data_IF_067805131019
#
_entry.id   IF_067805131019
#
_cell.length_a   1.000
_cell.length_b   1.000
_cell.length_c   1.000
_cell.angle_alpha   90.00
_cell.angle_beta   90.00
_cell.angle_gamma   90.00
#
_symmetry.space_group_name_H-M   'P 1'
#
loop_
_entity.id
_entity.type
_entity.pdbx_description
1 polymer ?
2 non-polymer ?
3 non-polymer ?
4 non-polymer ?
5 non-polymer ?
6 water ?
#
# COMPACT_ATOMS: atom_id res chain seq x y z
N UNK A 13 8.92 24.16 -9.06
CA UNK A 13 9.82 23.19 -8.44
C UNK A 13 9.24 21.78 -8.55
N UNK A 14 10.02 20.89 -9.16
CA UNK A 14 9.58 19.52 -9.34
C UNK A 14 9.73 18.71 -8.05
N UNK A 15 9.06 17.57 -8.02
CA UNK A 15 9.14 16.70 -6.85
C UNK A 15 10.51 16.04 -6.78
N UNK A 16 11.09 16.02 -5.58
CA UNK A 16 12.39 15.41 -5.34
C UNK A 16 12.14 14.04 -4.68
N UNK A 17 12.42 12.94 -5.36
CA UNK A 17 12.16 11.62 -4.78
C UNK A 17 13.01 11.40 -3.53
N UNK A 18 12.40 10.92 -2.44
CA UNK A 18 13.18 10.59 -1.24
C UNK A 18 14.14 9.44 -1.53
N UNK A 19 15.13 9.22 -0.67
CA UNK A 19 16.02 8.07 -0.88
C UNK A 19 15.28 6.76 -0.71
N UNK A 20 15.85 5.72 -1.33
CA UNK A 20 15.22 4.41 -1.35
C UNK A 20 15.34 3.72 0.01
N UNK A 21 14.29 3.01 0.40
CA UNK A 21 14.29 2.22 1.62
C UNK A 21 15.04 0.93 1.37
N UNK A 22 15.39 0.19 2.43
CA UNK A 22 16.15 -1.05 2.24
C UNK A 22 15.34 -2.10 1.49
N UNK A 23 16.02 -2.86 0.64
CA UNK A 23 15.45 -3.98 -0.08
C UNK A 23 16.26 -5.22 0.27
N UNK A 24 15.59 -6.26 0.73
CA UNK A 24 16.23 -7.50 1.13
C UNK A 24 15.85 -8.62 0.17
N UNK A 25 16.84 -9.39 -0.26
CA UNK A 25 16.64 -10.53 -1.15
C UNK A 25 17.13 -11.77 -0.43
N UNK A 26 16.34 -12.32 0.48
CA UNK A 26 16.81 -13.44 1.29
C UNK A 26 16.96 -14.71 0.47
N UNK A 27 17.89 -15.56 0.91
CA UNK A 27 18.05 -16.88 0.33
C UNK A 27 16.95 -17.80 0.85
N UNK A 28 16.95 -19.05 0.36
CA UNK A 28 15.95 -20.01 0.82
C UNK A 28 16.11 -20.31 2.30
N UNK A 29 17.34 -20.27 2.81
CA UNK A 29 17.55 -20.50 4.24
C UNK A 29 17.01 -19.33 5.06
N UNK A 30 17.27 -18.09 4.63
CA UNK A 30 16.76 -16.93 5.35
C UNK A 30 15.26 -16.75 5.16
N UNK A 31 14.68 -17.31 4.10
CA UNK A 31 13.25 -17.25 3.86
C UNK A 31 12.46 -18.28 4.66
N UNK A 32 12.90 -18.56 5.88
CA UNK A 32 12.25 -19.59 6.69
C UNK A 32 10.86 -19.16 7.13
N UNK A 33 10.77 -18.07 7.91
CA UNK A 33 9.51 -17.55 8.38
C UNK A 33 9.65 -16.05 8.54
N UNK A 34 8.56 -15.30 8.37
CA UNK A 34 8.69 -13.83 8.43
C UNK A 34 9.15 -13.28 9.76
N UNK A 35 8.63 -13.79 10.87
CA UNK A 35 8.94 -13.21 12.17
C UNK A 35 10.42 -13.30 12.50
N UNK A 36 11.05 -14.46 12.25
CA UNK A 36 12.47 -14.59 12.50
C UNK A 36 13.28 -13.71 11.56
N UNK A 37 12.86 -13.61 10.29
CA UNK A 37 13.58 -12.77 9.33
C UNK A 37 13.41 -11.30 9.66
N UNK A 38 12.19 -10.87 9.97
CA UNK A 38 11.94 -9.47 10.30
C UNK A 38 12.72 -9.08 11.56
N UNK A 39 12.85 -10.01 12.50
CA UNK A 39 13.63 -9.72 13.70
C UNK A 39 15.10 -9.51 13.41
N UNK A 40 15.64 -10.20 12.40
CA UNK A 40 17.05 -10.04 12.06
C UNK A 40 17.32 -8.74 11.31
N UNK A 41 16.41 -8.34 10.42
CA UNK A 41 16.59 -7.09 9.68
C UNK A 41 16.17 -5.86 10.47
N UNK A 42 15.59 -6.06 11.65
CA UNK A 42 15.09 -4.94 12.44
C UNK A 42 16.09 -3.82 12.70
N UNK A 43 17.35 -4.09 13.07
CA UNK A 43 18.27 -2.97 13.34
C UNK A 43 18.39 -1.95 12.21
N UNK A 44 18.24 -2.38 10.96
CA UNK A 44 18.29 -1.45 9.84
C UNK A 44 16.90 -0.95 9.45
N UNK A 45 15.94 -1.87 9.33
CA UNK A 45 14.64 -1.50 8.79
C UNK A 45 13.85 -0.60 9.74
N UNK A 46 14.04 -0.74 11.05
CA UNK A 46 13.35 0.15 11.98
C UNK A 46 13.86 1.58 11.89
N UNK A 47 15.07 1.78 11.36
CA UNK A 47 15.60 3.12 11.16
C UNK A 47 15.09 3.78 9.88
N UNK A 48 14.41 3.03 9.01
CA UNK A 48 13.82 3.57 7.81
C UNK A 48 12.30 3.48 7.81
N UNK A 49 11.70 2.85 8.81
CA UNK A 49 10.25 2.73 8.90
C UNK A 49 9.63 1.66 8.03
N UNK A 50 10.01 1.61 6.75
CA UNK A 50 9.50 0.62 5.82
C UNK A 50 10.68 -0.09 5.16
N UNK A 51 10.41 -1.29 4.66
CA UNK A 51 11.40 -2.03 3.89
C UNK A 51 10.68 -2.95 2.92
N UNK A 52 11.42 -3.40 1.91
CA UNK A 52 10.90 -4.27 0.86
C UNK A 52 11.63 -5.60 0.93
N UNK A 53 10.89 -6.69 0.73
CA UNK A 53 11.42 -8.04 0.78
C UNK A 53 11.08 -8.74 -0.52
N UNK A 54 12.10 -9.18 -1.25
CA UNK A 54 11.91 -9.91 -2.50
C UNK A 54 12.09 -11.40 -2.22
N UNK A 55 11.05 -12.21 -2.33
CA UNK A 55 11.19 -13.65 -2.09
C UNK A 55 12.11 -14.27 -3.14
N UNK A 56 12.60 -15.49 -2.89
CA UNK A 56 13.39 -16.17 -3.92
C UNK A 56 12.61 -16.31 -5.22
N UNK A 57 13.37 -16.43 -6.31
CA UNK A 57 12.77 -16.44 -7.65
C UNK A 57 11.78 -17.59 -7.81
N UNK A 58 12.04 -18.73 -7.19
CA UNK A 58 11.17 -19.89 -7.35
C UNK A 58 9.91 -19.83 -6.51
N UNK A 59 9.77 -18.83 -5.63
CA UNK A 59 8.59 -18.70 -4.78
C UNK A 59 7.55 -17.87 -5.53
N UNK A 60 6.60 -18.56 -6.17
CA UNK A 60 5.56 -17.92 -6.97
C UNK A 60 4.20 -18.51 -6.60
N UNK A 61 3.52 -17.91 -5.62
CA UNK A 61 2.20 -18.40 -5.24
C UNK A 61 1.17 -18.06 -6.29
N UNK A 62 0.27 -18.98 -6.61
CA UNK A 62 -0.76 -18.69 -7.60
C UNK A 62 -1.89 -17.86 -7.02
N UNK A 63 -2.48 -17.02 -7.87
CA UNK A 63 -3.59 -16.18 -7.45
C UNK A 63 -4.83 -17.05 -7.23
N UNK A 64 -5.36 -17.02 -6.01
CA UNK A 64 -6.41 -17.96 -5.60
C UNK A 64 -7.76 -17.29 -5.38
N UNK A 65 -7.93 -16.05 -5.84
CA UNK A 65 -9.21 -15.38 -5.72
C UNK A 65 -10.14 -15.80 -6.85
N UNK A 66 -11.44 -15.75 -6.56
CA UNK A 66 -12.45 -16.05 -7.57
C UNK A 66 -12.63 -14.83 -8.47
N UNK A 67 -11.85 -14.77 -9.54
CA UNK A 67 -11.88 -13.60 -10.42
C UNK A 67 -13.22 -13.47 -11.13
N UNK A 68 -13.89 -14.59 -11.42
CA UNK A 68 -15.13 -14.54 -12.17
C UNK A 68 -16.22 -13.82 -11.38
N UNK A 69 -16.34 -14.11 -10.09
CA UNK A 69 -17.40 -13.55 -9.25
C UNK A 69 -16.92 -12.39 -8.39
N UNK A 70 -15.73 -11.86 -8.65
CA UNK A 70 -15.20 -10.74 -7.85
C UNK A 70 -15.88 -9.46 -8.33
N UNK A 71 -16.91 -9.04 -7.59
CA UNK A 71 -17.65 -7.81 -7.90
C UNK A 71 -17.56 -6.89 -6.68
N UNK A 72 -17.11 -5.65 -6.92
CA UNK A 72 -16.93 -4.71 -5.83
C UNK A 72 -17.31 -3.31 -6.31
N UNK A 73 -17.64 -2.46 -5.34
CA UNK A 73 -17.94 -1.05 -5.61
C UNK A 73 -16.80 -0.20 -5.06
N UNK A 74 -15.94 0.34 -5.91
CA UNK A 74 -14.77 1.06 -5.41
C UNK A 74 -15.14 2.43 -4.85
N UNK A 75 -14.24 2.95 -4.01
CA UNK A 75 -14.39 4.30 -3.50
C UNK A 75 -13.96 5.32 -4.55
N UNK A 76 -14.50 6.52 -4.45
CA UNK A 76 -14.15 7.62 -5.34
C UNK A 76 -13.22 8.57 -4.60
N UNK A 77 -12.16 9.00 -5.28
CA UNK A 77 -11.10 9.81 -4.68
C UNK A 77 -10.77 10.99 -5.58
N UNK A 78 -10.94 12.20 -5.06
CA UNK A 78 -10.51 13.41 -5.74
C UNK A 78 -9.15 13.82 -5.18
N UNK A 79 -8.17 13.95 -6.06
CA UNK A 79 -6.78 14.10 -5.62
C UNK A 79 -6.56 15.39 -4.86
N UNK A 80 -7.19 16.48 -5.28
CA UNK A 80 -6.99 17.80 -4.68
C UNK A 80 -8.13 18.20 -3.76
N UNK A 81 -8.68 17.26 -2.99
CA UNK A 81 -9.82 17.58 -2.13
C UNK A 81 -9.43 18.53 -1.01
N UNK A 82 -8.19 18.44 -0.51
CA UNK A 82 -7.75 19.35 0.55
C UNK A 82 -7.39 20.72 0.00
N UNK A 83 -6.70 20.76 -1.14
CA UNK A 83 -6.32 22.04 -1.73
C UNK A 83 -7.56 22.84 -2.12
N UNK A 84 -8.55 22.19 -2.73
CA UNK A 84 -9.80 22.88 -3.05
C UNK A 84 -10.61 23.15 -1.80
N UNK A 85 -10.67 22.18 -0.88
CA UNK A 85 -11.37 22.32 0.39
C UNK A 85 -12.84 22.71 0.21
N UNK A 94 -22.32 14.92 -5.27
CA UNK A 94 -21.44 15.08 -6.42
C UNK A 94 -20.78 13.76 -6.80
N UNK A 95 -19.78 13.36 -6.01
CA UNK A 95 -19.05 12.12 -6.26
C UNK A 95 -19.56 11.00 -5.37
N UNK A 96 -19.88 9.87 -6.00
CA UNK A 96 -20.43 8.72 -5.29
C UNK A 96 -19.94 7.44 -5.93
N UNK A 97 -19.93 6.38 -5.12
CA UNK A 97 -19.50 5.06 -5.58
C UNK A 97 -20.65 4.34 -6.27
N UNK A 101 -20.83 2.92 -9.01
CA UNK A 101 -20.61 1.99 -10.10
C UNK A 101 -19.92 0.73 -9.61
N UNK A 102 -20.57 -0.41 -9.80
CA UNK A 102 -20.01 -1.71 -9.42
C UNK A 102 -19.20 -2.26 -10.59
N UNK A 103 -17.98 -2.69 -10.31
CA UNK A 103 -17.10 -3.27 -11.31
C UNK A 103 -16.84 -4.73 -11.00
N UNK A 104 -16.46 -5.47 -12.04
CA UNK A 104 -15.78 -6.73 -11.87
C UNK A 104 -14.27 -6.48 -11.86
N UNK A 105 -13.51 -7.51 -11.50
CA UNK A 105 -12.06 -7.36 -11.50
C UNK A 105 -11.53 -7.09 -12.90
N UNK A 106 -12.19 -7.63 -13.93
CA UNK A 106 -11.77 -7.37 -15.30
C UNK A 106 -12.25 -6.02 -15.80
N UNK A 107 -13.51 -5.66 -15.51
CA UNK A 107 -14.03 -4.37 -15.97
C UNK A 107 -13.33 -3.19 -15.29
N UNK A 108 -12.94 -3.36 -14.02
CA UNK A 108 -12.16 -2.31 -13.37
C UNK A 108 -10.80 -2.14 -14.03
N UNK A 109 -10.16 -3.25 -14.41
CA UNK A 109 -8.86 -3.17 -15.05
C UNK A 109 -8.94 -2.48 -16.40
N UNK A 110 -10.02 -2.71 -17.15
CA UNK A 110 -10.20 -2.04 -18.42
C UNK A 110 -10.35 -0.53 -18.22
N UNK A 111 -11.15 -0.12 -17.24
CA UNK A 111 -11.28 1.29 -16.91
C UNK A 111 -9.95 1.87 -16.46
N UNK A 112 -9.21 1.13 -15.62
CA UNK A 112 -7.97 1.63 -15.07
C UNK A 112 -6.91 1.84 -16.15
N UNK A 113 -6.77 0.86 -17.05
CA UNK A 113 -5.79 1.00 -18.13
C UNK A 113 -6.19 2.10 -19.11
N UNK A 114 -7.48 2.20 -19.42
CA UNK A 114 -7.94 3.27 -20.31
C UNK A 114 -7.67 4.64 -19.72
N UNK A 115 -7.88 4.80 -18.41
CA UNK A 115 -7.61 6.08 -17.76
C UNK A 115 -6.13 6.46 -17.88
N UNK A 116 -5.25 5.53 -17.54
CA UNK A 116 -3.81 5.84 -17.52
C UNK A 116 -3.28 6.09 -18.92
N UNK A 117 -3.65 5.23 -19.88
CA UNK A 117 -3.15 5.40 -21.24
C UNK A 117 -3.67 6.70 -21.86
N UNK A 118 -4.92 7.07 -21.53
CA UNK A 118 -5.45 8.33 -22.03
C UNK A 118 -4.79 9.53 -21.34
N UNK A 119 -4.53 9.42 -20.04
CA UNK A 119 -3.96 10.54 -19.32
C UNK A 119 -2.55 10.87 -19.80
N UNK A 120 -1.71 9.85 -19.99
CA UNK A 120 -0.33 10.06 -20.41
C UNK A 120 -0.13 9.95 -21.92
N UNK A 121 -1.17 9.56 -22.67
CA UNK A 121 -1.10 9.48 -24.13
C UNK A 121 0.00 8.51 -24.59
N UNK A 122 0.08 7.36 -23.93
CA UNK A 122 1.05 6.33 -24.26
C UNK A 122 0.59 5.03 -23.62
N UNK A 123 1.10 3.88 -24.09
CA UNK A 123 0.75 2.62 -23.45
C UNK A 123 1.09 2.63 -21.97
N UNK A 124 0.26 1.93 -21.18
CA UNK A 124 0.37 1.99 -19.73
C UNK A 124 1.73 1.50 -19.26
N UNK A 125 2.26 0.46 -19.91
CA UNK A 125 3.54 -0.11 -19.51
C UNK A 125 4.73 0.75 -19.92
N UNK A 126 4.50 1.86 -20.61
CA UNK A 126 5.57 2.75 -21.05
C UNK A 126 5.73 3.98 -20.19
N UNK A 127 4.82 4.22 -19.24
CA UNK A 127 4.90 5.41 -18.40
C UNK A 127 5.94 5.17 -17.30
N UNK A 128 6.99 5.98 -17.23
CA UNK A 128 7.99 5.78 -16.18
C UNK A 128 7.40 6.01 -14.79
N UNK A 129 7.87 5.24 -13.82
CA UNK A 129 7.37 5.38 -12.46
C UNK A 129 7.66 6.76 -11.89
N UNK A 130 8.77 7.38 -12.27
CA UNK A 130 9.09 8.71 -11.77
C UNK A 130 8.16 9.77 -12.35
N UNK A 131 7.60 9.52 -13.54
CA UNK A 131 6.67 10.47 -14.13
C UNK A 131 5.32 10.44 -13.43
N UNK A 132 4.80 9.24 -13.16
CA UNK A 132 3.56 9.12 -12.40
C UNK A 132 3.72 9.76 -11.02
N UNK A 133 4.87 9.54 -10.38
CA UNK A 133 5.13 10.11 -9.06
C UNK A 133 5.13 11.63 -9.13
N UNK A 134 5.84 12.20 -10.10
CA UNK A 134 5.90 13.65 -10.23
C UNK A 134 4.52 14.23 -10.56
N UNK A 135 3.77 13.54 -11.42
CA UNK A 135 2.45 14.05 -11.79
C UNK A 135 1.45 13.90 -10.64
N UNK A 136 1.58 12.82 -9.85
CA UNK A 136 0.67 12.62 -8.72
C UNK A 136 0.74 13.78 -7.75
N UNK A 137 1.95 14.14 -7.32
CA UNK A 137 2.10 15.21 -6.34
C UNK A 137 1.77 16.59 -6.92
N UNK A 138 1.88 16.77 -8.23
CA UNK A 138 1.42 18.01 -8.83
C UNK A 138 -0.10 18.11 -8.76
N UNK A 139 -0.80 17.00 -9.02
CA UNK A 139 -2.26 17.02 -9.01
C UNK A 139 -2.81 17.20 -7.61
N UNK A 140 -2.11 16.69 -6.58
CA UNK A 140 -2.60 16.81 -5.21
C UNK A 140 -2.70 18.27 -4.80
N UNK A 141 -1.77 19.11 -5.26
CA UNK A 141 -1.74 20.52 -4.91
C UNK A 141 -2.22 21.42 -6.04
N UNK A 142 -2.75 20.85 -7.11
CA UNK A 142 -3.23 21.63 -8.25
C UNK A 142 -4.66 22.08 -8.01
N UNK A 143 -4.92 23.37 -8.23
CA UNK A 143 -6.26 23.92 -8.11
C UNK A 143 -6.94 24.17 -9.45
N UNK A 144 -6.22 23.98 -10.56
CA UNK A 144 -6.77 24.20 -11.89
C UNK A 144 -7.18 22.92 -12.60
N UNK A 145 -6.80 21.75 -12.06
CA UNK A 145 -7.13 20.47 -12.67
C UNK A 145 -7.68 19.55 -11.60
N UNK A 146 -8.90 19.06 -11.81
CA UNK A 146 -9.57 18.15 -10.88
C UNK A 146 -9.54 16.75 -11.47
N UNK A 147 -8.72 15.87 -10.89
CA UNK A 147 -8.59 14.50 -11.32
C UNK A 147 -9.27 13.60 -10.29
N UNK A 148 -10.12 12.69 -10.77
CA UNK A 148 -10.89 11.79 -9.92
C UNK A 148 -10.56 10.36 -10.31
N UNK A 149 -10.23 9.53 -9.32
CA UNK A 149 -9.91 8.13 -9.54
C UNK A 149 -10.74 7.27 -8.59
N UNK A 150 -10.62 5.95 -8.75
CA UNK A 150 -11.40 5.00 -7.98
C UNK A 150 -10.50 3.85 -7.54
N UNK A 151 -10.85 3.23 -6.42
CA UNK A 151 -10.07 2.12 -5.90
C UNK A 151 -10.90 1.31 -4.93
N UNK A 152 -10.55 0.03 -4.82
CA UNK A 152 -11.12 -0.84 -3.81
C UNK A 152 -10.15 -0.95 -2.63
N UNK A 153 -10.70 -0.83 -1.42
CA UNK A 153 -9.87 -0.82 -0.23
C UNK A 153 -10.60 -1.49 0.92
N UNK A 154 -9.82 -2.08 1.82
CA UNK A 154 -10.34 -2.74 3.03
C UNK A 154 -11.35 -3.84 2.70
N UNK A 155 -11.15 -4.52 1.58
CA UNK A 155 -12.05 -5.60 1.17
C UNK A 155 -11.66 -6.86 1.93
N UNK A 156 -12.60 -7.42 2.68
CA UNK A 156 -12.32 -8.57 3.51
C UNK A 156 -12.04 -9.80 2.64
N UNK A 157 -10.95 -10.51 2.96
CA UNK A 157 -10.64 -11.73 2.25
C UNK A 157 -11.60 -12.86 2.60
N UNK A 158 -12.38 -12.71 3.67
CA UNK A 158 -13.34 -13.74 4.03
C UNK A 158 -14.55 -13.74 3.10
N UNK A 159 -14.97 -12.57 2.63
CA UNK A 159 -16.12 -12.46 1.75
C UNK A 159 -15.80 -12.70 0.29
N UNK A 160 -14.55 -12.46 -0.12
CA UNK A 160 -14.15 -12.60 -1.52
C UNK A 160 -13.09 -13.66 -1.75
N UNK A 161 -12.53 -14.25 -0.69
CA UNK A 161 -11.43 -15.18 -0.85
C UNK A 161 -10.10 -14.45 -0.81
N UNK A 162 -9.07 -15.09 -0.27
CA UNK A 162 -7.75 -14.49 -0.22
C UNK A 162 -7.03 -14.66 -1.56
N UNK A 163 -6.07 -13.78 -1.82
CA UNK A 163 -5.23 -13.93 -2.99
C UNK A 163 -4.31 -15.15 -2.91
N UNK A 164 -3.99 -15.60 -1.68
CA UNK A 164 -3.19 -16.78 -1.42
C UNK A 164 -4.09 -18.01 -1.31
N UNK A 165 -3.56 -19.19 -1.64
CA UNK A 165 -4.32 -20.42 -1.38
C UNK A 165 -4.52 -20.62 0.11
N UNK A 166 -5.71 -21.09 0.48
CA UNK A 166 -6.07 -21.30 1.88
C UNK A 166 -6.79 -22.63 2.01
N UNK A 167 -6.40 -23.41 3.02
CA UNK A 167 -7.12 -24.63 3.35
C UNK A 167 -8.45 -24.30 4.01
N UNK A 168 -9.48 -24.05 3.20
CA UNK A 168 -10.83 -23.82 3.69
C UNK A 168 -11.85 -24.84 3.20
N UNK A 169 -11.57 -25.55 2.11
CA UNK A 169 -12.58 -26.30 1.41
C UNK A 169 -13.46 -25.47 0.51
N UNK A 170 -13.32 -24.14 0.54
CA UNK A 170 -14.12 -23.29 -0.33
C UNK A 170 -13.66 -23.37 -1.77
N UNK A 171 -12.36 -23.52 -1.99
CA UNK A 171 -11.79 -23.66 -3.32
C UNK A 171 -10.80 -24.81 -3.32
N UNK A 172 -10.58 -25.39 -4.50
CA UNK A 172 -9.67 -26.51 -4.62
C UNK A 172 -8.22 -26.04 -4.54
N UNK A 173 -7.41 -26.79 -3.81
CA UNK A 173 -5.97 -26.54 -3.71
C UNK A 173 -5.26 -27.68 -4.44
N UNK A 174 -4.50 -27.32 -5.45
CA UNK A 174 -3.72 -28.31 -6.19
C UNK A 174 -2.50 -28.72 -5.38
N UNK A 175 -1.97 -29.92 -5.62
CA UNK A 175 -0.78 -30.36 -4.87
C UNK A 175 0.39 -29.41 -4.98
N UNK A 176 0.57 -28.74 -6.12
CA UNK A 176 1.64 -27.76 -6.27
C UNK A 176 1.34 -26.45 -5.55
N UNK A 177 0.12 -26.29 -5.04
CA UNK A 177 -0.27 -25.07 -4.34
C UNK A 177 -0.33 -25.23 -2.82
N UNK A 178 -0.23 -26.47 -2.32
CA UNK A 178 -0.32 -26.70 -0.89
C UNK A 178 0.85 -26.07 -0.13
N UNK A 179 2.03 -26.01 -0.75
CA UNK A 179 3.17 -25.40 -0.08
C UNK A 179 2.93 -23.91 0.20
N UNK A 180 2.14 -23.25 -0.64
CA UNK A 180 1.84 -21.84 -0.41
C UNK A 180 0.70 -21.65 0.57
N UNK A 181 -0.22 -22.62 0.64
CA UNK A 181 -1.28 -22.54 1.64
C UNK A 181 -0.73 -22.71 3.05
N UNK A 182 0.40 -23.40 3.19
CA UNK A 182 1.03 -23.64 4.48
C UNK A 182 2.24 -22.75 4.74
N UNK A 183 2.60 -21.90 3.78
CA UNK A 183 3.79 -21.08 3.92
C UNK A 183 3.60 -20.03 5.00
N UNK A 184 4.68 -19.76 5.75
CA UNK A 184 4.65 -18.70 6.75
C UNK A 184 4.50 -17.32 6.15
N UNK A 185 4.85 -17.15 4.88
CA UNK A 185 4.70 -15.87 4.19
C UNK A 185 3.31 -15.69 3.59
N UNK A 186 2.47 -16.72 3.62
CA UNK A 186 1.05 -16.56 3.33
C UNK A 186 0.45 -15.67 4.40
N UNK A 187 -0.13 -14.54 3.99
CA UNK A 187 -0.62 -13.57 4.96
C UNK A 187 -1.73 -14.12 5.85
N UNK A 188 -2.40 -15.19 5.42
CA UNK A 188 -3.39 -15.83 6.28
C UNK A 188 -2.77 -16.60 7.43
N UNK A 189 -1.45 -16.81 7.40
CA UNK A 189 -0.75 -17.57 8.43
C UNK A 189 0.10 -16.68 9.33
N UNK A 190 -0.10 -15.37 9.29
CA UNK A 190 0.65 -14.47 10.16
C UNK A 190 -0.01 -14.43 11.54
N UNK A 191 0.77 -14.34 12.61
CA UNK A 191 0.17 -14.22 13.95
C UNK A 191 -0.46 -12.84 14.13
N UNK A 192 -1.72 -12.82 14.56
CA UNK A 192 -2.49 -11.60 14.69
C UNK A 192 -3.01 -11.35 16.10
N UNK A 193 -2.79 -12.28 17.03
CA UNK A 193 -3.33 -12.16 18.38
C UNK A 193 -2.30 -11.46 19.27
N UNK A 194 -2.64 -10.26 19.75
CA UNK A 194 -1.75 -9.52 20.62
C UNK A 194 -1.80 -10.08 22.03
N UNK A 195 -0.63 -10.15 22.67
CA UNK A 195 -0.53 -10.68 24.02
C UNK A 195 -1.18 -9.72 25.03
N UNK A 208 -8.40 -14.19 14.74
CA UNK A 208 -9.35 -13.10 14.88
C UNK A 208 -9.45 -12.29 13.58
N UNK A 209 -8.36 -11.62 13.22
CA UNK A 209 -8.33 -10.78 12.04
C UNK A 209 -7.91 -11.59 10.82
N UNK A 210 -8.32 -11.10 9.65
CA UNK A 210 -7.98 -11.72 8.38
C UNK A 210 -7.40 -10.65 7.46
N UNK A 211 -6.65 -11.06 6.43
CA UNK A 211 -6.09 -10.07 5.51
C UNK A 211 -7.18 -9.33 4.74
N UNK A 212 -6.86 -8.11 4.33
CA UNK A 212 -7.74 -7.28 3.53
C UNK A 212 -7.14 -7.06 2.14
N UNK A 213 -8.01 -6.80 1.16
CA UNK A 213 -7.63 -6.71 -0.24
C UNK A 213 -7.74 -5.27 -0.73
N UNK A 214 -6.88 -4.93 -1.69
CA UNK A 214 -6.81 -3.56 -2.21
C UNK A 214 -6.62 -3.63 -3.73
N UNK A 215 -7.57 -3.04 -4.46
CA UNK A 215 -7.53 -3.01 -5.92
C UNK A 215 -7.24 -1.58 -6.33
N UNK A 216 -6.07 -1.36 -6.93
CA UNK A 216 -5.65 -0.01 -7.25
C UNK A 216 -5.68 0.34 -8.72
N UNK A 217 -5.68 1.65 -9.00
CA UNK A 217 -5.47 2.18 -10.34
C UNK A 217 -4.51 3.35 -10.22
N UNK A 218 -4.12 3.91 -11.36
CA UNK A 218 -3.17 5.02 -11.37
C UNK A 218 -3.70 6.18 -10.55
N UNK A 219 -2.86 6.67 -9.63
CA UNK A 219 -3.09 7.81 -8.75
C UNK A 219 -3.89 7.47 -7.49
N UNK A 220 -4.53 6.31 -7.41
CA UNK A 220 -5.24 5.94 -6.18
C UNK A 220 -4.23 5.86 -5.03
N UNK A 221 -4.55 6.51 -3.92
CA UNK A 221 -3.56 6.76 -2.89
C UNK A 221 -4.13 6.48 -1.50
N UNK A 222 -3.22 6.42 -0.54
CA UNK A 222 -3.56 6.29 0.87
C UNK A 222 -2.75 7.31 1.67
N UNK A 223 -3.41 7.93 2.65
CA UNK A 223 -2.83 9.04 3.41
C UNK A 223 -1.83 8.53 4.46
N UNK A 224 -1.09 9.48 5.03
CA UNK A 224 -0.15 9.15 6.09
C UNK A 224 -0.88 8.59 7.30
N UNK A 225 -0.43 7.43 7.77
CA UNK A 225 -1.06 6.81 8.93
C UNK A 225 -0.10 5.84 9.57
N UNK A 226 -0.43 5.48 10.81
CA UNK A 226 0.17 4.34 11.50
C UNK A 226 -0.93 3.33 11.78
N UNK A 227 -0.52 2.11 12.11
CA UNK A 227 -1.49 1.05 12.36
C UNK A 227 -2.05 1.17 13.77
N UNK A 228 -3.26 0.63 13.95
CA UNK A 228 -3.85 0.57 15.28
C UNK A 228 -2.93 -0.22 16.21
N UNK A 229 -2.85 0.23 17.45
CA UNK A 229 -1.98 -0.37 18.48
C UNK A 229 -0.51 -0.33 18.10
N UNK A 230 -0.14 0.57 17.18
CA UNK A 230 1.24 0.66 16.69
C UNK A 230 1.73 -0.68 16.13
N UNK A 231 0.84 -1.40 15.46
CA UNK A 231 1.17 -2.74 15.02
C UNK A 231 2.08 -2.72 13.80
N UNK A 232 2.81 -3.82 13.63
CA UNK A 232 3.45 -4.10 12.36
C UNK A 232 2.39 -4.30 11.29
N UNK A 233 2.81 -4.17 10.03
CA UNK A 233 1.95 -4.47 8.90
C UNK A 233 2.80 -5.06 7.79
N UNK A 234 2.23 -6.03 7.08
CA UNK A 234 2.89 -6.66 5.94
C UNK A 234 1.94 -6.60 4.76
N UNK A 235 2.49 -6.30 3.59
CA UNK A 235 1.71 -6.02 2.39
C UNK A 235 2.33 -6.78 1.22
N UNK A 236 1.51 -7.52 0.48
CA UNK A 236 1.97 -8.29 -0.67
C UNK A 236 1.23 -7.82 -1.90
N UNK A 237 1.97 -7.61 -2.98
CA UNK A 237 1.39 -7.23 -4.26
C UNK A 237 1.30 -8.48 -5.12
N UNK A 238 0.08 -8.98 -5.31
CA UNK A 238 -0.12 -10.23 -6.05
C UNK A 238 0.26 -10.06 -7.52
N UNK A 239 -0.24 -9.00 -8.15
CA UNK A 239 0.05 -8.75 -9.55
C UNK A 239 -0.29 -7.29 -9.88
N UNK A 240 0.13 -6.86 -11.05
CA UNK A 240 -0.19 -5.54 -11.56
C UNK A 240 0.99 -4.59 -11.51
N UNK A 241 0.69 -3.32 -11.77
CA UNK A 241 1.70 -2.29 -11.77
C UNK A 241 2.13 -1.95 -10.35
N UNK A 242 3.31 -1.33 -10.18
CA UNK A 242 3.86 -1.16 -8.83
C UNK A 242 3.02 -0.26 -7.93
N UNK A 243 3.24 -0.42 -6.64
CA UNK A 243 2.66 0.43 -5.61
C UNK A 243 3.80 1.21 -4.98
N UNK A 244 3.72 2.54 -5.03
CA UNK A 244 4.76 3.40 -4.50
C UNK A 244 4.48 3.72 -3.04
N UNK A 245 5.50 3.58 -2.20
CA UNK A 245 5.38 3.78 -0.76
C UNK A 245 6.32 4.89 -0.29
N UNK A 246 5.91 5.57 0.77
CA UNK A 246 6.77 6.47 1.52
C UNK A 246 6.68 6.09 2.99
N UNK A 247 7.82 6.11 3.67
CA UNK A 247 7.86 5.67 5.05
C UNK A 247 8.72 6.60 5.90
N UNK A 248 8.35 6.69 7.17
CA UNK A 248 9.07 7.49 8.15
C UNK A 248 9.40 6.61 9.35
N UNK A 249 10.63 6.60 9.83
CA UNK A 249 10.97 5.75 10.98
C UNK A 249 10.22 6.20 12.24
N UNK A 250 10.03 5.25 13.15
CA UNK A 250 9.24 5.50 14.35
C UNK A 250 9.86 6.58 15.24
N UNK A 251 11.19 6.74 15.18
CA UNK A 251 11.82 7.75 16.03
C UNK A 251 11.46 9.17 15.62
N UNK A 252 10.90 9.36 14.42
CA UNK A 252 10.47 10.68 13.95
C UNK A 252 8.95 10.82 13.96
N UNK A 253 8.24 9.92 14.63
CA UNK A 253 6.78 9.96 14.61
C UNK A 253 6.25 11.25 15.24
N UNK A 254 6.84 11.67 16.37
CA UNK A 254 6.41 12.91 17.00
C UNK A 254 6.69 14.12 16.11
N UNK A 255 7.81 14.09 15.40
CA UNK A 255 8.15 15.21 14.53
C UNK A 255 7.18 15.32 13.37
N UNK A 256 6.78 14.17 12.79
CA UNK A 256 5.81 14.20 11.71
C UNK A 256 4.46 14.72 12.20
N UNK A 257 4.01 14.26 13.37
CA UNK A 257 2.73 14.73 13.91
C UNK A 257 2.75 16.22 14.19
N UNK A 258 3.90 16.76 14.60
CA UNK A 258 3.99 18.19 14.85
C UNK A 258 3.94 18.98 13.54
N UNK A 259 4.65 18.52 12.52
CA UNK A 259 4.57 19.16 11.21
C UNK A 259 3.16 19.06 10.64
N UNK A 260 2.53 17.89 10.81
CA UNK A 260 1.18 17.70 10.28
C UNK A 260 0.20 18.66 10.93
N UNK A 261 0.24 18.76 12.26
CA UNK A 261 -0.69 19.64 12.96
C UNK A 261 -0.41 21.11 12.67
N UNK A 262 0.85 21.47 12.44
CA UNK A 262 1.18 22.87 12.18
C UNK A 262 0.73 23.31 10.80
N UNK A 263 0.63 22.38 9.85
CA UNK A 263 0.26 22.69 8.48
C UNK A 263 -1.12 22.18 8.09
N UNK A 264 -1.80 21.44 8.96
CA UNK A 264 -3.13 20.96 8.65
C UNK A 264 -4.12 22.13 8.70
N UNK A 265 -5.26 22.01 8.02
CA UNK A 265 -6.29 23.04 8.11
C UNK A 265 -6.74 23.24 9.55
N UNK A 266 -7.21 24.46 9.83
CA UNK A 266 -7.58 24.81 11.20
C UNK A 266 -8.71 23.94 11.73
N UNK A 267 -9.61 23.48 10.86
CA UNK A 267 -10.73 22.66 11.30
C UNK A 267 -10.35 21.21 11.55
N UNK A 268 -9.24 20.74 10.99
CA UNK A 268 -8.80 19.37 11.18
C UNK A 268 -7.64 19.24 12.16
N UNK A 269 -7.04 20.36 12.60
CA UNK A 269 -5.86 20.29 13.44
C UNK A 269 -6.16 19.67 14.80
N UNK A 270 -7.35 19.92 15.35
CA UNK A 270 -7.71 19.45 16.68
C UNK A 270 -8.43 18.11 16.67
N UNK A 271 -8.62 17.50 15.51
CA UNK A 271 -9.33 16.23 15.45
C UNK A 271 -8.47 15.11 16.04
N UNK A 272 -9.10 14.09 16.63
CA UNK A 272 -8.35 12.94 17.12
C UNK A 272 -7.59 12.27 15.99
N UNK A 273 -6.51 11.57 16.35
CA UNK A 273 -5.62 10.97 15.36
C UNK A 273 -6.36 9.97 14.48
N UNK A 274 -7.27 9.19 15.07
CA UNK A 274 -8.00 8.17 14.30
C UNK A 274 -8.83 8.80 13.19
N UNK A 275 -9.33 10.01 13.40
CA UNK A 275 -10.11 10.71 12.38
C UNK A 275 -9.24 11.57 11.47
N UNK A 276 -8.24 12.25 12.04
CA UNK A 276 -7.35 13.08 11.23
C UNK A 276 -6.60 12.23 10.21
N UNK A 277 -6.27 10.99 10.55
CA UNK A 277 -5.55 10.12 9.61
C UNK A 277 -6.33 9.87 8.33
N UNK A 278 -7.63 10.19 8.30
CA UNK A 278 -8.40 10.00 7.08
C UNK A 278 -8.11 11.07 6.04
N UNK A 279 -7.48 12.18 6.44
CA UNK A 279 -7.22 13.28 5.52
C UNK A 279 -5.81 13.83 5.70
N UNK A 280 -4.88 12.99 6.15
CA UNK A 280 -3.49 13.40 6.37
C UNK A 280 -2.69 13.26 5.07
N UNK A 281 -3.02 14.11 4.10
CA UNK A 281 -2.32 14.17 2.83
C UNK A 281 -1.22 15.22 2.93
N UNK A 282 0.01 14.84 2.60
CA UNK A 282 1.12 15.77 2.67
C UNK A 282 2.24 15.32 1.74
N UNK A 283 2.75 16.25 0.94
CA UNK A 283 3.87 15.96 0.06
C UNK A 283 5.09 15.57 0.89
N UNK A 284 5.78 14.48 0.55
CA UNK A 284 6.97 14.10 1.33
C UNK A 284 8.05 15.17 1.37
N UNK A 285 8.17 15.99 0.33
CA UNK A 285 9.18 17.04 0.34
C UNK A 285 8.90 18.07 1.42
N UNK A 286 7.63 18.27 1.78
CA UNK A 286 7.30 19.18 2.87
C UNK A 286 7.81 18.63 4.20
N UNK A 287 7.61 17.34 4.44
CA UNK A 287 8.13 16.71 5.65
C UNK A 287 9.66 16.73 5.67
N UNK A 288 10.28 16.45 4.52
CA UNK A 288 11.74 16.48 4.44
C UNK A 288 12.29 17.87 4.67
N UNK A 289 11.58 18.91 4.22
CA UNK A 289 12.03 20.28 4.46
C UNK A 289 12.01 20.62 5.94
N UNK A 290 11.13 19.99 6.71
CA UNK A 290 11.05 20.21 8.16
C UNK A 290 11.91 19.24 8.96
N UNK A 291 12.81 18.51 8.30
CA UNK A 291 13.72 17.63 8.99
C UNK A 291 13.22 16.23 9.26
N UNK A 292 12.08 15.85 8.69
CA UNK A 292 11.54 14.51 8.89
C UNK A 292 12.17 13.57 7.87
N UNK A 293 12.82 12.49 8.31
CA UNK A 293 13.39 11.53 7.34
C UNK A 293 12.29 10.72 6.67
N UNK A 294 12.34 10.66 5.34
CA UNK A 294 11.34 9.96 4.54
C UNK A 294 12.08 9.07 3.54
N UNK A 295 11.66 7.81 3.44
CA UNK A 295 12.20 6.86 2.48
C UNK A 295 11.08 6.41 1.55
N UNK A 296 11.46 6.01 0.33
CA UNK A 296 10.49 5.62 -0.69
C UNK A 296 10.85 4.24 -1.23
N UNK A 297 9.90 3.64 -1.94
CA UNK A 297 10.17 2.42 -2.69
C UNK A 297 9.02 2.19 -3.67
N UNK A 298 9.31 1.47 -4.74
CA UNK A 298 8.31 0.98 -5.67
C UNK A 298 8.17 -0.52 -5.42
N UNK A 299 7.03 -0.92 -4.86
CA UNK A 299 6.75 -2.32 -4.62
C UNK A 299 6.21 -2.95 -5.90
N UNK A 300 6.95 -3.90 -6.46
CA UNK A 300 6.56 -4.57 -7.69
C UNK A 300 5.83 -5.87 -7.38
N UNK A 301 5.24 -6.45 -8.42
CA UNK A 301 4.47 -7.67 -8.26
C UNK A 301 5.33 -8.80 -7.70
N UNK A 302 4.80 -9.50 -6.70
CA UNK A 302 5.51 -10.58 -6.06
C UNK A 302 6.43 -10.18 -4.93
N UNK A 303 6.39 -8.92 -4.51
CA UNK A 303 7.27 -8.42 -3.46
C UNK A 303 6.46 -8.01 -2.24
N UNK A 304 7.10 -8.10 -1.07
CA UNK A 304 6.49 -7.74 0.20
C UNK A 304 6.98 -6.36 0.65
N UNK A 305 6.13 -5.65 1.36
CA UNK A 305 6.50 -4.42 2.05
C UNK A 305 6.08 -4.57 3.51
N UNK A 306 7.02 -4.34 4.42
CA UNK A 306 6.77 -4.40 5.86
C UNK A 306 6.92 -3.00 6.43
N UNK A 307 5.92 -2.56 7.21
CA UNK A 307 5.99 -1.31 7.94
C UNK A 307 6.15 -1.64 9.41
N UNK A 308 7.06 -0.94 10.07
CA UNK A 308 7.41 -1.24 11.44
C UNK A 308 6.52 -0.48 12.41
N UNK A 309 6.49 -0.89 13.68
CA UNK A 309 5.57 -0.26 14.63
C UNK A 309 5.77 1.25 14.73
N UNK A 310 4.67 1.99 14.63
CA UNK A 310 4.65 3.45 14.72
C UNK A 310 5.41 4.12 13.59
N UNK A 311 5.60 3.43 12.46
CA UNK A 311 6.24 4.02 11.29
C UNK A 311 5.15 4.57 10.38
N UNK A 312 5.05 5.89 10.30
CA UNK A 312 4.07 6.52 9.42
C UNK A 312 4.39 6.21 7.97
N UNK A 313 3.35 5.97 7.18
CA UNK A 313 3.55 5.63 5.78
C UNK A 313 2.38 6.11 4.94
N UNK A 314 2.66 6.33 3.66
CA UNK A 314 1.67 6.76 2.68
C UNK A 314 2.14 6.28 1.31
N UNK A 315 1.30 6.51 0.30
CA UNK A 315 1.70 6.11 -1.04
C UNK A 315 0.55 6.17 -2.02
N UNK A 316 0.81 5.62 -3.21
CA UNK A 316 -0.15 5.64 -4.31
C UNK A 316 0.21 4.52 -5.27
N UNK A 317 -0.74 4.18 -6.13
CA UNK A 317 -0.55 3.11 -7.09
C UNK A 317 -0.18 3.64 -8.46
N UNK A 318 0.76 2.96 -9.12
CA UNK A 318 1.19 3.33 -10.46
C UNK A 318 0.17 2.92 -11.53
N UNK A 319 -0.67 1.94 -11.22
CA UNK A 319 -1.64 1.49 -12.20
C UNK A 319 -2.48 0.37 -11.62
N UNK A 320 -3.14 -0.36 -12.52
CA UNK A 320 -4.00 -1.47 -12.12
C UNK A 320 -3.20 -2.54 -11.39
N UNK A 321 -3.57 -2.82 -10.14
CA UNK A 321 -2.86 -3.82 -9.35
C UNK A 321 -3.79 -4.39 -8.28
N UNK A 322 -3.29 -5.41 -7.59
CA UNK A 322 -4.06 -6.13 -6.58
C UNK A 322 -3.13 -6.46 -5.42
N UNK A 323 -3.48 -6.00 -4.23
CA UNK A 323 -2.63 -6.15 -3.06
C UNK A 323 -3.43 -6.75 -1.90
N UNK A 324 -2.69 -7.36 -0.97
CA UNK A 324 -3.26 -7.95 0.23
C UNK A 324 -2.39 -7.57 1.41
N UNK A 325 -3.02 -7.28 2.55
CA UNK A 325 -2.31 -6.75 3.69
C UNK A 325 -2.93 -7.27 4.99
N UNK A 326 -2.10 -7.36 6.03
CA UNK A 326 -2.56 -7.75 7.35
C UNK A 326 -1.64 -7.14 8.39
N UNK A 327 -2.20 -6.80 9.54
CA UNK A 327 -1.41 -6.36 10.68
C UNK A 327 -1.06 -7.56 11.54
N UNK A 328 0.21 -7.68 11.93
CA UNK A 328 0.68 -8.81 12.70
C UNK A 328 1.43 -8.32 13.94
N UNK A 329 1.67 -9.26 14.86
CA UNK A 329 2.34 -8.98 16.12
C UNK A 329 3.52 -9.91 16.29
N UNK A 330 4.54 -9.41 17.00
CA UNK A 330 5.74 -10.19 17.25
C UNK A 330 5.84 -10.58 18.72
X LIG B 1 -0.75 0.80 6.66
X LIG C 1 -1.04 4.89 -29.93
X LIG C 1 -1.86 5.56 -30.84
X LIG C 1 -1.87 4.68 -28.64
X LIG C 1 -2.51 3.46 -28.62
X LIG C 1 -0.84 4.82 -27.49
X LIG C 1 -1.55 4.69 -26.30
X LIG D 1 -5.26 1.64 6.02
X LIG D 1 -5.99 0.81 6.87
X LIG D 1 -5.67 1.27 4.57
X LIG D 1 -7.02 1.48 4.34
X LIG D 1 -4.77 2.13 3.66
X LIG D 1 -5.03 1.75 2.34
X LIG E 1 -3.85 -2.29 6.38
X LIG E 1 -2.31 -1.40 0.66
X LIG E 1 -3.71 -1.79 5.07
X LIG E 1 -2.61 -0.89 5.12
X LIG E 1 -1.96 -0.01 4.08
X LIG E 1 -2.82 -1.43 2.13
X LIG E 1 -4.07 -4.56 7.43
X LIG E 1 -5.60 -2.66 8.15
X LIG E 1 -2.07 0.12 0.38
X LIG E 1 -1.49 0.54 1.72
X LIG E 1 -3.72 1.14 -1.12
X LIG E 1 -4.81 -3.28 6.97
X LIG E 1 -5.04 1.86 -1.24
X LIG E 1 -5.91 1.58 -2.46
X LIG E 1 -5.15 2.91 -2.36
X LIG E 1 -2.10 -0.30 2.77
X LIG E 1 -3.31 0.83 0.11
X LIG E 1 -2.18 -0.89 6.39
X LIG E 1 -2.92 -1.73 7.15
X LIG E 1 -1.34 0.94 4.45
X LIG E 1 -3.06 0.84 -2.11
X LIG F 1 12.37 0.88 -8.76
X LIG F 1 11.52 0.92 -9.91
X LIG F 1 12.81 -0.56 -8.51
X LIG F 1 11.66 -1.39 -8.34
X LIG G 1 20.37 -4.16 -1.54
X LIG G 1 19.94 -3.47 -2.72
X LIG G 1 20.58 -5.63 -1.86
X LIG G 1 19.36 -6.20 -2.35
X LIG H 1 -16.41 -3.23 -0.66
X LIG H 1 -16.05 -4.03 0.47
X LIG H 1 -16.86 -4.13 -1.80
X LIG H 1 -17.96 -3.52 -2.49
X LIG I 1 -10.21 -8.38 9.75
X LIG I 1 -11.56 -8.10 9.33
X LIG I 1 -9.73 -7.25 10.66
X LIG I 1 -10.46 -7.28 11.89
X LIG J 1 15.43 11.00 4.08
X LIG J 1 15.10 12.33 4.49
X LIG J 1 16.54 10.44 4.95
X LIG J 1 17.76 11.14 4.70
#
# INVERSE_FOLDING_TARGET
HNMAGVGPGGYAAEFVPPPECPVFEPSWEEFTDPLSFIGRIRPLAEKTGICKIRPPKDWQPPFACEVKSFRFTPRVQRLNELEAMTRVRPREAFGFEQAVREYTLQSFGEMADNFKSDYFNMPVHMVPTELVEKEFWRLVSSIEEDVIVEYGADISSKDFGSGFPVKDGRRKILPEEEEYALSGWNLNNMPVLEQSVLAHINVDISGMKVPWLYVGMCFSSFCWHIEDHWSYSINYLHWGEPKTWYGVPSHAAEQLEEVMRELAPELFESQPDLLHQLVTIMNPNVLMEHGVPVYRTNQCAGEFVVTFPRAYHSGFNQGYNFAEAVNFCT
MN MN
GOL C1 O1 C2 O2 C3 O3
GOL C1 O1 C2 O2 C3 O3
90V C4 C14 C5 C6 C10 C13 C3 C1 C15 C17 C19 C2 C21 C22 C23 N12 N18 N7 N9 O11 O20
EDO C1 O1 C2 O2
EDO C1 O1 C2 O2
EDO C1 O1 C2 O2
EDO C1 O1 C2 O2
EDO C1 O1 C2 O2
#
